data_IF_928725342837
#
_entry.id   IF_928725342837
#
_cell.length_a   1.000
_cell.length_b   1.000
_cell.length_c   1.000
_cell.angle_alpha   90.00
_cell.angle_beta   90.00
_cell.angle_gamma   90.00
#
_symmetry.space_group_name_H-M   'P 1'
#
loop_
_entity.id
_entity.type
_entity.pdbx_description
1 polymer ?
#
# COMPACT_ATOMS: atom_id res chain seq x y z
N UNK A 1 33.93 42.31 27.76
CA UNK A 1 33.01 43.71 28.21
C UNK A 1 33.09 44.57 26.59
N UNK A 2 31.56 45.11 25.99
CA UNK A 2 31.60 45.58 24.85
C UNK A 2 32.07 46.92 25.22
N UNK A 3 33.05 47.76 24.22
CA UNK A 3 33.35 48.79 24.28
C UNK A 3 32.18 50.32 24.72
N UNK A 4 32.18 51.33 25.41
CA UNK A 4 31.67 52.42 25.05
C UNK A 4 30.79 52.77 24.32
N UNK A 5 29.40 52.95 24.18
CA UNK A 5 28.59 53.00 23.01
C UNK A 5 26.95 53.26 23.03
N UNK A 6 26.60 53.23 22.24
CA UNK A 6 25.00 52.94 22.29
C UNK A 6 24.58 51.70 21.75
N UNK A 7 24.36 50.81 22.74
CA UNK A 7 23.68 49.36 22.83
C UNK A 7 21.99 49.28 23.01
N UNK A 8 22.07 48.11 22.42
CA UNK A 8 20.36 47.74 22.82
C UNK A 8 20.37 46.63 24.28
N UNK A 9 19.46 47.06 25.18
CA UNK A 9 19.23 46.68 26.20
C UNK A 9 18.06 46.09 26.22
N UNK A 10 17.93 44.80 25.67
CA UNK A 10 17.03 43.87 26.01
C UNK A 10 15.87 43.57 27.41
N UNK A 11 16.52 44.09 28.19
CA UNK A 11 15.78 44.31 29.51
C UNK A 11 14.41 45.57 29.40
N UNK A 12 15.01 47.08 28.44
CA UNK A 12 13.97 47.70 28.26
C UNK A 12 13.41 48.36 27.20
N UNK A 13 13.96 47.52 26.16
CA UNK A 13 13.80 47.61 24.90
C UNK A 13 13.83 48.73 24.21
N UNK A 14 14.84 49.10 24.70
CA UNK A 14 15.94 51.12 24.57
C UNK A 14 17.15 50.84 23.76
N UNK A 15 17.55 51.50 23.55
CA UNK A 15 18.78 52.07 22.84
C UNK A 15 19.24 52.92 23.81
N UNK A 16 20.72 52.44 24.59
CA UNK A 16 20.90 53.23 25.79
C UNK A 16 22.46 52.87 25.61
N UNK A 17 22.99 53.92 26.39
CA UNK A 17 24.46 53.99 26.33
C UNK A 17 25.01 53.93 27.39
N UNK A 18 26.23 52.72 27.06
CA UNK A 18 26.89 51.78 27.68
C UNK A 18 28.61 52.58 27.94
N UNK A 19 28.59 52.70 29.34
CA UNK A 19 30.45 53.92 29.73
C UNK A 19 30.95 52.64 29.61
N UNK A 20 31.05 51.19 28.88
CA UNK A 20 32.51 50.37 29.49
C UNK A 20 32.47 49.47 30.78
N UNK A 21 31.46 50.52 32.28
CA UNK A 21 30.95 49.94 33.35
C UNK A 21 29.68 49.18 33.23
N UNK A 22 28.79 50.42 33.02
CA UNK A 22 27.48 49.91 34.00
C UNK A 22 26.65 50.91 32.47
N UNK A 23 25.61 50.37 32.40
CA UNK A 23 24.49 51.40 31.56
C UNK A 23 24.04 52.69 32.32
N UNK A 24 24.14 53.69 30.99
CA UNK A 24 24.02 54.84 31.65
C UNK A 24 22.61 55.69 31.76
N UNK A 25 21.41 57.06 31.98
CA UNK A 25 20.13 57.18 32.40
C UNK A 25 19.97 57.73 30.53
N UNK A 26 21.29 57.94 29.53
CA UNK A 26 21.16 58.28 28.63
C UNK A 26 20.41 57.17 27.46
N UNK A 27 19.07 57.64 27.35
CA UNK A 27 18.17 56.58 26.14
C UNK A 27 17.99 57.45 25.00
N UNK A 28 18.42 56.70 24.47
CA UNK A 28 18.03 57.47 22.68
C UNK A 28 16.76 56.83 22.62
N UNK A 29 15.62 58.01 22.45
CA UNK A 29 14.59 58.19 21.85
C UNK A 29 14.84 56.51 20.20
N UNK A 30 13.99 55.80 20.27
CA UNK A 30 13.93 54.95 18.66
C UNK A 30 13.76 56.30 17.81
N UNK A 31 14.65 56.74 16.92
CA UNK A 31 14.61 57.62 16.07
C UNK A 31 13.44 56.97 15.44
N UNK A 32 11.86 57.56 14.99
CA UNK A 32 10.92 56.71 14.55
C UNK A 32 11.21 56.22 13.06
N UNK A 33 11.54 55.41 12.86
CA UNK A 33 11.61 54.55 11.84
C UNK A 33 10.63 54.85 10.88
N UNK A 34 11.45 56.13 9.90
CA UNK A 34 10.57 56.46 8.95
C UNK A 34 10.50 55.17 7.80
N UNK A 35 10.31 54.69 7.36
CA UNK A 35 9.73 52.92 6.73
C UNK A 35 9.27 53.95 5.78
N UNK A 36 10.03 54.59 4.78
CA UNK A 36 10.06 54.80 3.49
C UNK A 36 9.72 53.86 2.67
N UNK A 37 9.60 52.20 3.47
CA UNK A 37 8.55 51.46 2.07
C UNK A 37 7.13 52.12 2.13
N UNK A 38 6.83 51.53 0.88
CA UNK A 38 5.35 51.29 0.65
C UNK A 38 4.44 51.56 1.78
N UNK A 39 3.75 52.35 2.38
CA UNK A 39 2.89 52.44 3.71
C UNK A 39 2.14 50.75 3.69
N UNK A 40 2.18 50.20 4.61
CA UNK A 40 1.47 49.06 5.42
C UNK A 40 0.62 49.90 5.53
N UNK A 41 -1.07 50.16 5.19
CA UNK A 41 -2.19 50.71 5.55
C UNK A 41 -2.29 50.21 7.41
N UNK A 42 -2.57 51.30 8.34
CA UNK A 42 -2.96 51.25 9.33
C UNK A 42 -4.34 50.94 9.41
N UNK A 43 -4.61 49.65 9.00
CA UNK A 43 -6.01 48.87 9.60
C UNK A 43 -5.99 47.76 11.12
N UNK A 44 -6.48 47.71 11.59
CA UNK A 44 -7.04 47.16 12.71
C UNK A 44 -7.58 45.98 12.39
N UNK A 45 -7.11 45.00 11.24
CA UNK A 45 -8.16 43.84 11.24
C UNK A 45 -7.96 42.64 12.56
N UNK A 46 -9.17 43.07 13.45
CA UNK A 46 -9.55 41.58 13.80
C UNK A 46 -8.52 40.52 13.31
N UNK A 47 -7.96 40.03 14.27
CA UNK A 47 -7.57 38.38 13.99
C UNK A 47 -8.99 37.81 14.07
N UNK A 48 -9.80 37.78 13.51
CA UNK A 48 -10.30 36.18 13.26
C UNK A 48 -10.25 35.37 12.70
N UNK A 49 -9.99 34.40 14.08
CA UNK A 49 -9.42 33.26 13.60
C UNK A 49 -10.24 32.08 12.42
N UNK A 50 -8.88 32.83 11.02
CA UNK A 50 -8.98 31.94 10.32
C UNK A 50 -9.41 30.52 10.67
N UNK A 51 -11.02 30.18 9.85
CA UNK A 51 -11.01 28.92 10.41
C UNK A 51 -10.10 27.73 9.61
N UNK A 52 -10.04 26.78 10.63
CA UNK A 52 -8.48 26.15 9.79
C UNK A 52 -8.88 25.16 8.50
N UNK A 53 -8.14 25.88 7.61
CA UNK A 53 -8.05 25.14 6.19
C UNK A 53 -8.11 23.61 5.66
N UNK A 54 -9.01 23.54 6.15
CA UNK A 54 -9.85 22.13 5.76
C UNK A 54 -8.66 21.71 4.56
N UNK A 55 -7.73 20.92 4.61
CA UNK A 55 -6.71 20.37 3.44
C UNK A 55 -8.27 19.32 2.56
N UNK A 56 -9.19 20.25 1.72
CA UNK A 56 -9.92 19.39 0.97
C UNK A 56 -9.26 18.46 -0.25
N UNK A 57 -8.16 18.85 -0.65
CA UNK A 57 -7.27 18.07 -1.65
C UNK A 57 -6.76 17.16 -1.52
N UNK A 58 -6.37 17.13 -0.07
CA UNK A 58 -5.22 15.69 0.55
C UNK A 58 -6.85 14.73 0.71
N UNK A 59 -7.45 15.30 1.42
CA UNK A 59 -8.91 14.20 1.87
C UNK A 59 -9.19 13.17 0.98
N UNK A 60 -9.39 14.26 -0.26
CA UNK A 60 -9.86 14.05 -1.74
C UNK A 60 -8.84 12.57 -2.18
N UNK A 61 -7.52 12.63 -2.68
CA UNK A 61 -7.18 12.02 -2.87
C UNK A 61 -6.77 10.55 -1.88
N UNK A 62 -6.38 10.98 -0.46
CA UNK A 62 -6.70 9.68 0.49
C UNK A 62 -7.47 8.97 0.06
N UNK A 63 -9.43 9.01 0.01
CA UNK A 63 -10.78 8.55 -0.14
C UNK A 63 -10.01 8.05 -1.66
N UNK A 64 -9.62 8.62 -2.54
CA UNK A 64 -9.37 7.60 -3.58
C UNK A 64 -9.00 6.55 -3.73
N UNK A 65 -7.20 6.61 -3.44
CA UNK A 65 -6.72 5.69 -2.74
C UNK A 65 -6.92 4.36 -2.24
N UNK A 66 -7.59 4.99 -0.91
CA UNK A 66 -8.11 4.25 -0.25
C UNK A 66 -9.36 3.23 -1.38
N UNK A 67 -10.14 3.55 -1.70
CA UNK A 67 -10.64 3.24 -2.71
C UNK A 67 -10.47 2.27 -4.66
N UNK A 68 -9.09 2.80 -4.66
CA UNK A 68 -8.64 1.87 -5.61
C UNK A 68 -8.04 0.33 -4.64
N UNK A 69 -7.42 0.73 -3.55
CA UNK A 69 -7.14 0.10 -2.67
C UNK A 69 -8.30 -1.82 -2.62
N UNK A 70 -9.40 -0.73 -1.74
CA UNK A 70 -10.37 -1.68 -2.03
C UNK A 70 -11.17 -2.26 -3.06
N UNK A 71 -11.25 -1.67 -4.54
CA UNK A 71 -11.51 -2.38 -6.10
C UNK A 71 -10.74 -3.54 -6.29
N UNK A 72 -9.24 -2.91 -6.03
CA UNK A 72 -8.39 -3.89 -6.62
C UNK A 72 -8.43 -5.33 -5.62
N UNK A 73 -8.63 -5.44 -4.36
CA UNK A 73 -8.47 -6.37 -3.56
C UNK A 73 -10.05 -7.42 -3.55
N UNK A 74 -11.16 -6.59 -3.84
CA UNK A 74 -12.41 -6.96 -4.12
C UNK A 74 -12.03 -7.96 -5.87
N UNK A 75 -11.61 -6.86 -6.13
CA UNK A 75 -11.26 -7.97 -7.91
C UNK A 75 -10.70 -9.18 -7.92
N UNK A 76 -9.54 -9.09 -7.12
CA UNK A 76 -8.48 -10.31 -6.53
C UNK A 76 -9.54 -11.19 -5.65
N UNK A 77 -10.39 -10.76 -5.25
CA UNK A 77 -11.38 -11.77 -4.63
C UNK A 77 -12.28 -12.91 -5.42
N UNK A 78 -12.95 -11.76 -6.27
CA UNK A 78 -13.89 -12.17 -7.24
C UNK A 78 -12.95 -12.96 -8.33
N UNK A 79 -12.17 -12.45 -8.99
CA UNK A 79 -11.67 -13.44 -9.92
C UNK A 79 -11.62 -14.62 -10.45
N UNK A 80 -10.42 -15.35 -9.23
CA UNK A 80 -10.71 -16.80 -8.97
C UNK A 80 -11.50 -17.65 -9.30
N UNK A 81 -12.25 -17.44 -9.08
CA UNK A 81 -13.35 -18.24 -9.03
C UNK A 81 -14.41 -18.70 -10.25
N UNK A 82 -13.76 -18.13 -11.43
CA UNK A 82 -14.64 -18.51 -12.58
C UNK A 82 -13.72 -18.53 -13.61
N UNK A 83 -12.60 -18.46 -13.90
CA UNK A 83 -11.16 -18.21 -15.19
C UNK A 83 -9.76 -18.32 -14.62
N UNK A 84 -8.86 -19.15 -14.68
CA UNK A 84 -7.58 -19.76 -14.55
C UNK A 84 -6.88 -18.34 -15.49
N UNK A 85 -7.62 -18.88 -16.47
CA UNK A 85 -6.68 -17.67 -17.62
C UNK A 85 -6.94 -15.70 -17.46
N UNK A 86 -8.38 -15.78 -17.18
CA UNK A 86 -8.59 -14.38 -16.45
C UNK A 86 -7.84 -14.25 -15.43
N UNK A 87 -7.75 -14.78 -14.36
CA UNK A 87 -7.04 -14.90 -12.78
C UNK A 87 -5.29 -13.99 -13.11
N UNK A 88 -4.49 -15.00 -14.38
CA UNK A 88 -3.24 -14.54 -14.62
C UNK A 88 -3.39 -13.50 -15.29
N UNK A 89 -4.24 -12.90 -16.21
CA UNK A 89 -4.34 -11.02 -16.66
C UNK A 89 -4.35 -10.55 -16.03
N UNK A 90 -5.53 -10.79 -15.06
CA UNK A 90 -5.77 -9.83 -14.06
C UNK A 90 -4.66 -9.40 -12.61
N UNK A 91 -4.00 -10.53 -12.39
CA UNK A 91 -2.90 -10.77 -11.22
C UNK A 91 -1.54 -9.51 -12.27
N UNK A 92 -1.36 -9.86 -13.49
CA UNK A 92 -0.31 -9.15 -14.51
C UNK A 92 -0.95 -7.85 -14.46
N UNK A 93 -2.17 -6.95 -14.82
CA UNK A 93 -2.35 -6.28 -14.89
C UNK A 93 -2.30 -5.43 -13.47
N UNK A 94 -2.61 -6.29 -12.35
CA UNK A 94 -2.34 -5.70 -11.07
C UNK A 94 -0.75 -5.50 -10.22
N UNK A 95 0.11 -6.67 -10.99
CA UNK A 95 1.25 -6.26 -10.60
C UNK A 95 2.12 -5.01 -11.27
N UNK A 96 1.60 -4.62 -12.76
CA UNK A 96 1.81 -3.27 -13.31
C UNK A 96 1.35 -2.17 -12.83
N UNK A 97 0.14 -2.28 -12.28
CA UNK A 97 -0.14 -0.95 -11.50
C UNK A 97 -0.07 -0.88 -10.20
N UNK A 98 0.19 -2.34 -9.60
CA UNK A 98 0.76 -1.33 -8.10
C UNK A 98 2.79 -1.11 -8.15
N UNK A 99 3.40 -1.75 -8.93
CA UNK A 99 4.81 -1.55 -9.69
C UNK A 99 4.65 0.35 -10.47
N UNK A 100 4.22 0.92 -10.83
CA UNK A 100 3.63 1.84 -10.98
C UNK A 100 3.43 3.17 -10.24
N UNK A 101 2.59 2.10 -9.59
CA UNK A 101 2.29 3.10 -8.37
C UNK A 101 2.99 3.03 -7.32
N UNK A 102 4.14 2.17 -7.12
CA UNK A 102 5.54 2.51 -5.84
C UNK A 102 6.39 3.56 -6.94
N UNK A 103 6.36 3.49 -8.55
CA UNK A 103 7.59 4.33 -8.44
C UNK A 103 6.97 5.80 -8.66
N UNK A 104 5.38 6.00 -8.70
CA UNK A 104 4.99 7.29 -8.77
C UNK A 104 5.33 7.80 -7.22
N UNK A 105 5.07 7.12 -6.22
CA UNK A 105 5.23 7.42 -4.67
C UNK A 105 6.91 7.42 -4.09
N UNK A 106 7.88 7.23 -4.79
CA UNK A 106 8.91 7.03 -5.11
C UNK A 106 9.64 8.91 -5.38
N UNK A 107 8.72 9.05 -6.64
CA UNK A 107 9.10 10.43 -7.38
C UNK A 107 8.42 11.53 -6.19
N UNK A 108 7.20 10.90 -5.57
CA UNK A 108 6.33 11.46 -5.23
C UNK A 108 7.42 12.10 -3.46
N UNK A 109 7.48 11.36 -3.17
CA UNK A 109 8.56 11.45 -1.72
C UNK A 109 9.68 12.08 -2.55
N UNK A 110 10.74 12.18 -3.12
CA UNK A 110 11.78 12.84 -3.84
C UNK A 110 11.33 13.83 -3.98
N UNK A 111 10.29 14.66 -4.86
CA UNK A 111 9.73 16.06 -4.96
C UNK A 111 9.48 16.57 -3.24
N UNK A 112 9.29 15.72 -2.74
CA UNK A 112 8.08 16.17 -1.53
C UNK A 112 10.00 16.57 -0.31
N UNK A 113 10.80 16.10 -0.30
CA UNK A 113 12.23 16.39 -0.40
C UNK A 113 12.73 17.62 -0.13
N UNK A 114 12.29 17.58 -1.80
CA UNK A 114 13.12 19.04 -2.34
C UNK A 114 12.32 20.33 -1.60
N UNK A 115 11.29 19.68 -1.49
CA UNK A 115 10.72 21.15 -0.71
C UNK A 115 10.08 20.80 0.45
N UNK A 116 10.48 21.62 1.99
CA UNK A 116 9.94 21.06 3.20
C UNK A 116 8.59 21.33 3.59
N UNK A 117 7.90 19.84 3.57
CA UNK A 117 7.34 19.13 3.45
C UNK A 117 6.97 18.92 5.25
N UNK A 118 5.74 19.22 5.78
CA UNK A 118 5.65 19.03 7.40
C UNK A 118 5.56 17.65 7.53
N UNK A 119 6.00 17.22 8.66
CA UNK A 119 6.53 16.30 9.08
C UNK A 119 5.32 15.02 9.01
N UNK A 120 3.85 15.48 8.69
CA UNK A 120 2.60 14.75 8.47
C UNK A 120 2.70 13.30 7.80
N UNK A 121 3.36 13.73 6.48
CA UNK A 121 3.33 13.15 5.06
C UNK A 121 4.25 11.44 5.28
N UNK A 122 5.56 11.89 5.84
CA UNK A 122 6.62 10.84 5.94
C UNK A 122 5.89 9.94 7.04
N UNK A 123 5.33 9.94 8.15
CA UNK A 123 4.75 8.72 8.70
C UNK A 123 3.47 7.90 7.79
N UNK A 124 2.61 9.25 6.76
CA UNK A 124 1.53 7.83 6.42
C UNK A 124 2.14 7.07 5.36
N UNK A 125 3.70 7.47 4.51
CA UNK A 125 4.30 6.45 3.46
C UNK A 125 4.57 5.54 4.50
N UNK A 126 5.61 5.35 5.70
CA UNK A 126 5.85 4.73 6.45
C UNK A 126 4.44 3.17 6.91
N UNK A 127 3.05 3.95 7.23
CA UNK A 127 2.29 3.19 7.43
C UNK A 127 1.77 2.39 6.34
N UNK A 128 1.63 2.95 5.15
CA UNK A 128 0.86 2.14 3.87
C UNK A 128 1.83 1.15 3.34
N UNK A 129 3.28 1.66 3.34
CA UNK A 129 4.56 0.42 2.95
C UNK A 129 3.82 -0.48 3.93
N UNK A 130 3.89 -0.58 5.58
CA UNK A 130 4.19 -1.77 6.32
C UNK A 130 2.93 -2.66 5.68
N UNK A 131 1.57 -2.21 5.61
CA UNK A 131 0.19 -2.75 4.95
C UNK A 131 1.11 -3.19 3.81
N UNK A 132 1.21 -2.96 3.08
CA UNK A 132 1.23 -3.43 1.72
C UNK A 132 2.01 -4.38 1.59
N UNK A 133 3.21 -4.98 2.69
CA UNK A 133 4.19 -5.79 2.65
C UNK A 133 3.67 -6.36 3.69
N UNK A 134 2.20 -6.77 4.67
CA UNK A 134 1.60 -7.12 5.30
C UNK A 134 0.46 -8.21 4.59
N UNK A 135 0.00 -7.32 3.57
CA UNK A 135 -0.82 -8.42 2.50
C UNK A 135 -0.32 -9.15 1.70
N UNK A 136 0.89 -8.90 0.90
CA UNK A 136 1.84 -9.44 0.46
C UNK A 136 2.13 -10.91 0.89
N UNK A 137 3.10 -10.52 1.87
CA UNK A 137 2.88 -11.66 3.20
C UNK A 137 2.02 -12.62 3.20
N UNK A 138 0.52 -12.04 3.51
CA UNK A 138 -0.52 -12.96 3.70
C UNK A 138 -1.15 -13.64 2.36
N UNK A 139 -0.61 -12.98 1.19
CA UNK A 139 -1.20 -13.72 -0.18
C UNK A 139 -0.51 -14.37 -0.35
N UNK A 140 1.01 -14.28 -0.15
CA UNK A 140 2.01 -15.33 -0.40
C UNK A 140 1.60 -16.86 0.13
N UNK A 141 1.37 -16.49 2.18
CA UNK A 141 0.47 -17.56 2.79
C UNK A 141 -0.22 -18.21 2.34
N UNK A 142 -1.42 -17.39 1.75
CA UNK A 142 -2.56 -18.12 1.28
C UNK A 142 -2.48 -19.19 -0.16
N UNK A 143 -1.31 -18.59 -1.06
CA UNK A 143 -1.02 -19.63 -2.17
C UNK A 143 -0.46 -20.25 -2.18
N UNK A 144 -0.21 -20.78 -0.84
CA UNK A 144 0.20 -22.48 -0.52
C UNK A 144 -1.16 -23.00 -0.40
N UNK A 145 -1.76 -23.04 -1.75
CA UNK A 145 -3.32 -23.88 -2.19
C UNK A 145 -2.75 -25.48 -2.34
N UNK A 146 -2.62 -25.78 -0.82
CA UNK A 146 -3.12 -27.25 -0.40
C UNK A 146 -4.08 -27.97 -1.71
N UNK A 147 -3.57 -29.03 -2.68
CA UNK A 147 -4.68 -29.71 -3.16
C UNK A 147 -5.75 -30.40 -2.66
N UNK A 148 -6.72 -29.43 -2.78
CA UNK A 148 -8.01 -30.23 -2.40
C UNK A 148 -8.65 -31.73 -3.03
N UNK A 149 -8.23 -32.21 -2.58
CA UNK A 149 -8.64 -33.75 -3.06
C UNK A 149 -10.40 -33.99 -3.66
N UNK A 150 -10.80 -33.51 -2.84
CA UNK A 150 -12.66 -33.20 -2.97
C UNK A 150 -12.99 -32.18 -3.98
N UNK A 151 -11.87 -31.43 -4.19
CA UNK A 151 -12.41 -30.65 -5.76
C UNK A 151 -11.66 -31.60 -6.68
N UNK A 152 -10.82 -31.93 -6.76
CA UNK A 152 -9.98 -32.93 -7.87
C UNK A 152 -11.08 -34.12 -7.96
N UNK A 153 -11.82 -34.63 -7.06
CA UNK A 153 -12.78 -35.71 -7.41
C UNK A 153 -13.78 -35.11 -8.20
N UNK A 154 -14.34 -34.05 -7.73
CA UNK A 154 -15.77 -34.14 -8.73
C UNK A 154 -15.33 -33.69 -10.20
N UNK A 155 -13.90 -32.55 -10.37
CA UNK A 155 -13.19 -32.32 -11.66
C UNK A 155 -13.33 -33.94 -12.40
N UNK A 156 -12.79 -34.69 -11.77
CA UNK A 156 -12.44 -35.80 -12.59
C UNK A 156 -13.61 -36.93 -12.79
N UNK A 157 -14.37 -36.63 -11.34
CA UNK A 157 -15.82 -37.36 -12.14
C UNK A 157 -16.73 -36.95 -13.14
N UNK A 158 -16.95 -35.68 -13.44
CA UNK A 158 -17.96 -34.95 -14.20
C UNK A 158 -16.63 -35.22 -15.63
N UNK A 159 -15.59 -35.12 -15.99
CA UNK A 159 -14.64 -35.64 -16.75
C UNK A 159 -14.84 -37.24 -17.55
N UNK A 160 -15.14 -38.08 -17.07
CA UNK A 160 -15.26 -39.18 -17.06
C UNK A 160 -16.64 -39.24 -17.32
N UNK A 161 -17.62 -38.61 -16.47
CA UNK A 161 -19.42 -38.67 -17.28
C UNK A 161 -19.26 -37.92 -18.28
N UNK A 162 -18.44 -36.96 -18.64
CA UNK A 162 -18.54 -36.75 -20.37
C UNK A 162 -18.25 -37.05 -21.30
N UNK A 163 -17.18 -38.27 -20.78
CA UNK A 163 -16.89 -39.17 -21.72
C UNK A 163 -17.02 -40.34 -21.72
N UNK A 164 -17.58 -41.15 -20.87
CA UNK A 164 -18.21 -42.18 -21.01
C UNK A 164 -19.97 -42.24 -20.89
N UNK A 165 -20.65 -41.34 -19.94
CA UNK A 165 -21.96 -41.18 -20.09
C UNK A 165 -22.29 -42.08 -18.81
N UNK A 166 -21.54 -42.85 -17.93
CA UNK A 166 -21.47 -43.31 -16.52
C UNK A 166 -21.29 -42.56 -15.89
N UNK A 167 -22.18 -42.46 -14.35
CA UNK A 167 -21.73 -42.25 -13.33
C UNK A 167 -20.34 -43.15 -12.55
N UNK A 168 -18.94 -42.58 -12.86
CA UNK A 168 -18.37 -42.86 -11.69
C UNK A 168 -17.86 -42.21 -10.22
N UNK A 169 -17.52 -43.06 -9.33
CA UNK A 169 -16.71 -42.61 -8.39
C UNK A 169 -15.30 -42.97 -8.18
N UNK A 170 -14.55 -41.64 -7.95
CA UNK A 170 -13.08 -41.59 -7.70
C UNK A 170 -12.92 -40.98 -6.39
N UNK A 171 -11.64 -42.05 -5.77
CA UNK A 171 -11.44 -42.21 -4.85
C UNK A 171 -9.74 -41.94 -4.99
N UNK A 172 -9.14 -40.82 -4.68
CA UNK A 172 -8.06 -40.54 -4.38
C UNK A 172 -7.75 -40.61 -2.57
N UNK A 173 -6.00 -40.50 -2.81
CA UNK A 173 -5.48 -40.41 -1.41
C UNK A 173 -6.06 -39.60 -0.55
N UNK A 174 -6.25 -39.88 1.45
CA UNK A 174 -6.61 -38.78 1.79
C UNK A 174 -5.21 -37.30 2.14
N UNK A 175 -4.45 -37.50 1.71
CA UNK A 175 -3.34 -37.15 1.96
C UNK A 175 -2.06 -36.99 0.59
N UNK A 176 -2.83 -36.44 -0.62
CA UNK A 176 -1.61 -36.37 -2.06
C UNK A 176 -0.77 -35.57 -2.25
N UNK A 177 0.66 -36.17 -2.06
CA UNK A 177 1.80 -35.34 -2.26
C UNK A 177 1.75 -34.19 -3.15
N UNK A 178 2.08 -32.65 -2.58
CA UNK A 178 2.11 -31.51 -2.95
C UNK A 178 2.95 -30.67 -3.70
N UNK A 179 4.40 -31.60 -3.70
CA UNK A 179 5.23 -31.21 -4.40
C UNK A 179 5.01 -31.46 -5.90
N UNK A 180 5.32 -29.76 -6.93
CA UNK A 180 5.68 -30.04 -8.42
C UNK A 180 6.03 -30.99 -8.86
N UNK A 181 6.13 -32.04 -9.75
CA UNK A 181 6.21 -32.67 -10.75
C UNK A 181 5.85 -34.56 -9.68
N UNK A 182 5.43 -34.27 -8.37
CA UNK A 182 5.10 -35.80 -7.95
C UNK A 182 3.84 -36.19 -8.57
N UNK A 183 3.61 -37.39 -8.59
CA UNK A 183 2.72 -38.49 -9.53
C UNK A 183 1.73 -39.15 -8.43
N UNK A 184 0.34 -39.23 -8.64
CA UNK A 184 -0.42 -40.04 -7.17
C UNK A 184 -0.96 -40.52 -8.04
N UNK A 185 -1.91 -41.71 -8.13
CA UNK A 185 -2.79 -42.60 -8.50
C UNK A 185 -4.03 -42.31 -7.81
N UNK A 186 -5.52 -42.20 -8.50
CA UNK A 186 -6.59 -42.19 -7.53
C UNK A 186 -6.92 -43.27 -8.74
N UNK A 187 -8.31 -44.13 -8.07
CA UNK A 187 -9.22 -44.82 -8.17
C UNK A 187 -10.22 -44.77 -8.50
N UNK A 188 -10.81 -44.88 -9.92
CA UNK A 188 -11.72 -45.11 -11.00
C UNK A 188 -13.04 -45.84 -10.69
N UNK A 189 -13.89 -46.29 -10.05
CA UNK A 189 -14.76 -47.26 -10.28
C UNK A 189 -16.22 -46.63 -11.09
N UNK A 190 -16.32 -47.45 -12.31
CA UNK A 190 -17.86 -47.44 -13.04
C UNK A 190 -18.51 -48.49 -12.90
N UNK A 191 -19.64 -48.29 -13.09
CA UNK A 191 -20.42 -49.79 -13.03
C UNK A 191 -20.04 -51.14 -13.64
N UNK A 192 -19.05 -50.49 -14.90
CA UNK A 192 -18.89 -51.95 -16.08
C UNK A 192 -16.99 -51.96 -15.59
N UNK A 193 -16.48 -51.15 -14.77
CA UNK A 193 -14.93 -51.04 -14.94
C UNK A 193 -14.20 -50.58 -13.82
N UNK A 194 -13.21 -50.70 -13.69
CA UNK A 194 -12.41 -50.14 -12.58
C UNK A 194 -11.13 -49.82 -13.12
N UNK A 195 -10.76 -48.60 -12.82
CA UNK A 195 -9.64 -47.88 -13.52
C UNK A 195 -8.52 -46.91 -13.30
N UNK A 196 -7.34 -46.53 -12.88
CA UNK A 196 -6.30 -45.72 -12.62
C UNK A 196 -6.34 -44.69 -13.12
N UNK A 197 -6.17 -43.64 -12.57
CA UNK A 197 -5.91 -42.11 -13.16
C UNK A 197 -4.64 -41.51 -12.26
N UNK A 198 -3.35 -41.46 -13.21
CA UNK A 198 -2.00 -40.87 -13.10
C UNK A 198 -2.67 -39.67 -12.61
N UNK A 199 -2.21 -38.61 -11.57
CA UNK A 199 -2.76 -37.16 -11.48
C UNK A 199 -1.14 -36.86 -10.94
N UNK A 200 -0.73 -35.81 -12.21
CA UNK A 200 0.31 -34.97 -11.96
C UNK A 200 0.33 -33.68 -11.46
N UNK A 201 0.56 -33.40 -10.56
CA UNK A 201 1.08 -32.00 -9.72
C UNK A 201 1.83 -31.26 -10.80
N UNK A 202 1.27 -29.93 -11.52
CA UNK A 202 2.15 -29.18 -11.94
C UNK A 202 2.85 -27.91 -10.85
N UNK A 203 3.48 -26.81 -11.34
CA UNK A 203 3.87 -25.86 -10.91
C UNK A 203 2.25 -24.57 -11.16
N UNK A 204 2.41 -24.42 -9.72
CA UNK A 204 1.25 -23.31 -9.21
C UNK A 204 -0.03 -23.60 -9.29
N UNK A 205 0.39 -25.18 -8.42
CA UNK A 205 -0.75 -26.15 -8.13
C UNK A 205 -1.65 -26.75 -8.94
N UNK A 206 -2.06 -26.72 -10.58
CA UNK A 206 -2.51 -27.22 -11.49
C UNK A 206 -2.12 -28.34 -11.17
N UNK A 207 -3.39 -29.65 -11.77
CA UNK A 207 -3.05 -30.82 -12.02
C UNK A 207 -3.53 -31.29 -12.96
N UNK A 208 -2.64 -32.03 -13.77
CA UNK A 208 -3.25 -33.03 -15.28
C UNK A 208 -3.18 -34.20 -14.99
N UNK A 209 -4.23 -34.99 -15.64
CA UNK A 209 -4.27 -36.58 -15.08
C UNK A 209 -4.02 -36.92 -16.50
N UNK A 210 -3.79 -38.59 -16.35
CA UNK A 210 -3.53 -39.28 -17.81
C UNK A 210 -4.14 -40.72 -17.13
N UNK A 211 -4.50 -41.32 -18.14
CA UNK A 211 -5.17 -43.33 -17.98
C UNK A 211 -3.89 -43.96 -17.57
N UNK A 212 -4.04 -44.54 -16.74
CA UNK A 212 -2.68 -45.37 -16.15
C UNK A 212 -2.82 -46.41 -16.97
N UNK A 213 -1.43 -47.34 -17.91
CA UNK A 213 -1.78 -48.00 -18.80
C UNK A 213 -2.41 -49.44 -18.26
#
# INVERSE_FOLDING_TARGET
MPPPGWLFDDATGQTRWWNGREWTDHTRPLDPIVRTGPAPATASTLSDPLPPSKNGPATAALVLALLALLSVAALIWLVPARDPFLALAVALAAMTLVAAAFVLSVIGVVVSIRRPTRKGSAVFALVLSVLLIVFFAFRMLTAASTVNAAALEDDITLWIQAQTGELAVVVCPDEPPSAVGSIFSCTVTTPSSSLHVDVTVQEGGTVSWTQAP
#
